data_IF_958386084455
#
_entry.id   IF_958386084455
#
_cell.length_a   1.000
_cell.length_b   1.000
_cell.length_c   1.000
_cell.angle_alpha   90.00
_cell.angle_beta   90.00
_cell.angle_gamma   90.00
#
_symmetry.space_group_name_H-M   'P 1'
#
loop_
_entity.id
_entity.type
_entity.pdbx_description
1 polymer ?
#
# COMPACT_ATOMS: atom_id res chain seq x y z
N UNK A 1 -12.63 7.20 -3.75
CA UNK A 1 -11.66 8.58 -3.65
C UNK A 1 -11.47 8.78 -3.03
N UNK A 2 -11.85 9.51 -2.21
CA UNK A 2 -11.51 10.06 -0.76
C UNK A 2 -10.44 9.28 -0.08
N UNK A 3 -11.41 8.02 0.19
CA UNK A 3 -10.19 6.73 1.09
C UNK A 3 -9.23 7.01 0.94
N UNK A 4 -8.12 6.91 -0.50
CA UNK A 4 -7.34 6.58 -1.57
C UNK A 4 -5.96 7.92 -1.10
N UNK A 5 -7.08 9.19 -1.25
CA UNK A 5 -6.25 10.47 -1.08
C UNK A 5 -5.68 10.74 1.01
N UNK A 6 -6.49 9.87 1.47
CA UNK A 6 -6.05 10.01 2.65
C UNK A 6 -4.98 8.95 2.99
N UNK A 7 -5.35 7.70 3.04
CA UNK A 7 -4.29 6.55 3.03
C UNK A 7 -3.10 7.07 2.14
N UNK A 8 -3.08 7.70 1.48
CA UNK A 8 -1.74 8.23 0.61
C UNK A 8 -1.19 9.47 1.81
N UNK A 9 -2.02 9.83 2.63
CA UNK A 9 -1.09 10.97 3.12
C UNK A 9 -0.61 10.29 4.84
N UNK A 10 -1.60 9.45 5.57
CA UNK A 10 -0.99 8.90 6.60
C UNK A 10 -0.37 7.35 6.82
N UNK A 11 -0.63 6.43 5.57
CA UNK A 11 0.15 5.34 5.48
C UNK A 11 1.26 5.03 4.59
N UNK A 12 2.48 5.18 4.85
CA UNK A 12 4.11 5.23 4.17
C UNK A 12 3.73 4.08 3.43
N UNK A 13 3.19 3.35 3.22
CA UNK A 13 3.33 1.70 2.58
C UNK A 13 2.80 2.20 1.21
N UNK A 14 1.35 2.98 1.73
CA UNK A 14 0.35 3.56 0.11
C UNK A 14 1.29 5.06 -0.57
N UNK A 15 2.09 5.33 0.24
CA UNK A 15 2.50 7.03 0.06
C UNK A 15 3.55 6.03 -1.00
N UNK A 16 4.54 5.59 -0.49
CA UNK A 16 5.72 5.07 -1.49
C UNK A 16 5.44 4.14 -3.18
N UNK A 17 4.56 3.61 -2.73
CA UNK A 17 3.11 2.62 -4.02
C UNK A 17 3.07 3.70 -4.22
N UNK A 18 1.67 4.98 -4.04
CA UNK A 18 1.52 5.61 -5.26
C UNK A 18 2.66 6.25 -5.99
N UNK A 19 3.59 7.28 -5.23
CA UNK A 19 4.91 7.79 -5.99
C UNK A 19 5.53 6.60 -6.65
N UNK A 20 5.83 5.30 -6.89
CA UNK A 20 6.59 4.73 -7.34
C UNK A 20 5.27 4.78 -8.47
N UNK A 21 4.63 4.36 -8.96
CA UNK A 21 3.42 3.94 -9.92
C UNK A 21 3.39 5.70 -10.20
N UNK A 22 3.12 6.49 -10.00
CA UNK A 22 3.70 7.92 -10.53
C UNK A 22 4.92 8.48 -10.96
N UNK A 23 6.16 7.57 -10.89
CA UNK A 23 7.25 7.80 -11.57
C UNK A 23 7.70 6.81 -12.55
N UNK A 24 6.72 5.59 -12.69
CA UNK A 24 6.42 5.24 -13.68
C UNK A 24 5.70 5.84 -15.04
N UNK A 25 5.11 6.98 -15.04
CA UNK A 25 4.29 7.74 -15.83
C UNK A 25 2.46 7.22 -15.66
N UNK A 26 2.33 7.09 -14.64
CA UNK A 26 0.82 6.27 -14.74
C UNK A 26 0.01 8.00 -14.51
N UNK A 27 -1.16 7.37 -15.16
CA UNK A 27 -1.96 8.48 -14.98
C UNK A 27 -2.68 8.74 -13.49
N UNK A 28 -2.55 9.84 -12.91
CA UNK A 28 -3.46 10.27 -11.68
C UNK A 28 -4.68 9.22 -11.33
N UNK A 29 -5.46 8.98 -11.70
CA UNK A 29 -6.57 8.37 -11.82
C UNK A 29 -6.36 7.22 -11.64
N UNK A 30 -5.41 6.42 -12.21
CA UNK A 30 -5.53 4.97 -12.62
C UNK A 30 -4.65 4.38 -11.04
N UNK A 31 -3.60 5.38 -10.76
CA UNK A 31 -2.78 5.44 -9.05
C UNK A 31 -3.82 5.37 -7.98
N UNK A 32 -4.76 6.54 -7.81
CA UNK A 32 -5.71 6.46 -7.10
C UNK A 32 -6.83 5.15 -6.92
N UNK A 33 -7.33 4.61 -8.43
CA UNK A 33 -7.59 3.55 -8.51
C UNK A 33 -7.06 2.16 -7.79
N UNK A 34 -5.55 2.27 -8.27
CA UNK A 34 -4.04 0.86 -7.34
C UNK A 34 -4.45 1.52 -5.84
N UNK A 35 -4.12 2.89 -5.44
CA UNK A 35 -4.09 2.78 -4.11
C UNK A 35 -5.49 2.21 -3.29
N UNK A 36 -6.61 2.57 -4.17
CA UNK A 36 -7.97 2.30 -3.25
C UNK A 36 -7.56 0.31 -3.46
N UNK A 37 -7.84 -0.14 -4.45
CA UNK A 37 -7.13 -1.67 -4.19
C UNK A 37 -6.62 -2.30 -3.21
N UNK A 38 -4.98 -1.49 -2.91
CA UNK A 38 -3.93 -1.66 -2.36
C UNK A 38 -4.83 -1.68 -0.52
N UNK A 39 -5.15 -0.63 -0.49
CA UNK A 39 -5.89 -0.49 0.74
C UNK A 39 -7.29 -1.40 1.13
N UNK A 40 -7.81 -2.05 0.03
CA UNK A 40 -8.76 -3.05 0.20
C UNK A 40 -8.05 -4.34 0.79
N UNK A 41 -7.27 -4.80 0.05
CA UNK A 41 -6.53 -5.60 0.42
C UNK A 41 -5.50 -5.63 2.16
N UNK A 42 -5.35 -4.79 2.42
CA UNK A 42 -4.19 -4.50 3.64
C UNK A 42 -5.48 -4.77 4.51
N UNK A 43 -6.67 -3.79 4.71
CA UNK A 43 -7.98 -4.04 5.72
C UNK A 43 -8.29 -5.32 5.64
N UNK A 44 -8.46 -6.09 4.53
CA UNK A 44 -8.99 -7.42 4.54
C UNK A 44 -7.95 -8.37 4.99
N UNK A 45 -6.73 -7.89 4.90
CA UNK A 45 -5.40 -8.53 5.89
C UNK A 45 -5.38 -8.72 7.11
N UNK A 46 -5.41 -7.58 7.73
CA UNK A 46 -5.75 -7.04 9.42
C UNK A 46 -7.01 -8.25 10.05
N UNK A 47 -8.01 -7.95 9.24
CA UNK A 47 -9.05 -8.79 9.25
C UNK A 47 -9.12 -10.28 9.13
N UNK A 48 -8.78 -11.16 8.40
CA UNK A 48 -8.39 -12.24 8.54
C UNK A 48 -7.59 -12.50 9.36
N UNK A 49 -6.40 -12.09 9.48
CA UNK A 49 -4.94 -12.53 9.93
C UNK A 49 -4.96 -12.07 11.41
N UNK A 50 -5.93 -11.21 11.83
CA UNK A 50 -5.97 -10.45 13.60
C UNK A 50 -5.00 -9.95 13.69
N UNK A 51 -4.05 -9.40 12.70
CA UNK A 51 -2.58 -8.74 13.83
C UNK A 51 -3.35 -7.32 13.16
N UNK A 52 -2.73 -6.64 14.04
CA UNK A 52 -2.77 -5.17 14.16
C UNK A 52 -1.89 -4.94 12.85
N UNK A 53 -2.28 -3.60 12.28
CA UNK A 53 -1.98 -3.43 10.91
C UNK A 53 -0.69 -2.32 11.41
N UNK A 54 0.66 -3.16 10.47
CA UNK A 54 2.09 -2.44 10.84
C UNK A 54 2.21 -1.43 9.90
N UNK A 55 2.94 -0.52 9.68
CA UNK A 55 3.13 0.43 8.95
C UNK A 55 4.75 -0.01 8.34
N UNK A 56 5.54 -0.96 8.49
CA UNK A 56 6.60 -1.18 8.12
C UNK A 56 6.62 -2.87 7.53
N UNK A 57 5.51 -2.98 7.02
CA UNK A 57 4.83 -4.43 6.35
C UNK A 57 5.88 -4.40 5.32
N UNK A 58 6.12 -4.20 4.53
CA UNK A 58 6.91 -3.51 3.37
C UNK A 58 8.32 -4.39 3.48
N UNK A 59 9.23 -3.68 4.74
CA UNK A 59 10.58 -4.05 4.92
C UNK A 59 10.50 -5.60 5.26
N UNK A 60 9.11 -6.07 5.94
CA UNK A 60 9.52 -7.63 6.76
C UNK A 60 9.44 -8.27 5.80
N UNK A 61 8.91 -8.52 4.29
CA UNK A 61 8.54 -8.79 3.29
C UNK A 61 10.23 -9.36 2.12
N UNK A 62 10.66 -7.75 2.59
CA UNK A 62 12.15 -7.65 1.90
C UNK A 62 13.22 -8.71 2.54
N UNK A 63 13.16 -9.19 3.55
CA UNK A 63 14.10 -9.82 4.43
C UNK A 63 13.45 -11.46 4.58
N UNK A 64 12.57 -11.75 4.21
CA UNK A 64 12.01 -13.14 3.37
C UNK A 64 12.49 -13.27 2.34
N UNK A 65 12.30 -12.29 1.18
CA UNK A 65 13.33 -12.52 0.27
C UNK A 65 14.98 -12.74 -0.32
N UNK A 66 15.61 -12.66 0.52
CA UNK A 66 17.13 -12.36 0.46
C UNK A 66 17.72 -13.54 1.18
N UNK A 67 16.73 -14.87 0.94
CA UNK A 67 17.03 -16.03 2.09
C UNK A 67 16.95 -17.22 0.86
N UNK A 68 17.21 -17.35 -0.23
CA UNK A 68 17.60 -18.39 -0.75
C UNK A 68 18.25 -18.28 -1.95
#
# INVERSE_FOLDING_TARGET
FMPSMVARRHNPILRQFAERLLANGMAKRAVISAVTHKLAHLIYGVIRTGKPFDANYLHKNLAIQDGI
#
